data_IF_652093549950
#
_entry.id   IF_652093549950
#
_cell.length_a   1.000
_cell.length_b   1.000
_cell.length_c   1.000
_cell.angle_alpha   90.00
_cell.angle_beta   90.00
_cell.angle_gamma   90.00
#
_symmetry.space_group_name_H-M   'P 1'
#
loop_
_entity.id
_entity.type
_entity.pdbx_description
1 polymer ?
#
# COMPACT_ATOMS: atom_id res chain seq x y z
N UNK A 1 6.99 -7.92 -13.80
CA UNK A 1 5.75 -7.72 -12.69
C UNK A 1 4.87 -7.01 -13.89
N UNK A 2 3.86 -8.19 -14.19
CA UNK A 2 2.94 -7.36 -15.14
C UNK A 2 2.16 -6.34 -14.60
N UNK A 3 1.28 -5.78 -15.77
CA UNK A 3 0.22 -4.34 -15.26
C UNK A 3 -0.87 -5.28 -14.04
N UNK A 4 -1.23 -6.44 -14.15
CA UNK A 4 -2.02 -6.77 -12.66
C UNK A 4 -1.83 -6.82 -11.55
N UNK A 5 0.03 -6.57 -11.36
CA UNK A 5 0.40 -6.56 -10.08
C UNK A 5 0.31 -4.94 -9.71
N UNK A 6 0.20 -4.11 -10.62
CA UNK A 6 -0.06 -2.48 -10.35
C UNK A 6 -1.46 -2.61 -9.78
N UNK A 7 -2.81 -3.18 -10.49
CA UNK A 7 -4.04 -3.10 -9.90
C UNK A 7 -3.91 -3.28 -8.60
N UNK A 8 -3.34 -5.01 -8.45
CA UNK A 8 -3.59 -5.39 -6.70
C UNK A 8 -2.89 -4.56 -6.02
N UNK A 9 -2.10 -4.01 -6.40
CA UNK A 9 -1.17 -2.74 -5.37
C UNK A 9 -2.25 -1.60 -5.04
N UNK A 10 -2.82 -1.41 -6.17
CA UNK A 10 -3.86 -0.01 -6.01
C UNK A 10 -5.62 -0.51 -5.06
N UNK A 11 -5.74 -1.52 -5.33
CA UNK A 11 -6.77 -2.65 -4.85
C UNK A 11 -6.41 -2.34 -2.97
N UNK A 12 -5.06 -2.97 -2.40
CA UNK A 12 -4.62 -3.17 -1.70
C UNK A 12 -4.51 -1.80 -0.73
N UNK A 13 -4.39 -0.72 -1.62
CA UNK A 13 -4.36 0.37 -0.83
C UNK A 13 -5.57 1.00 -0.34
N UNK A 14 -6.49 0.69 -1.22
CA UNK A 14 -7.54 1.05 -1.21
C UNK A 14 -8.65 0.39 -0.16
N UNK A 15 -8.62 -0.86 0.24
CA UNK A 15 -8.58 -2.02 1.17
C UNK A 15 -8.33 -1.00 2.71
N UNK A 16 -6.78 -0.88 2.63
CA UNK A 16 -5.87 -0.65 3.79
C UNK A 16 -6.39 0.90 4.17
N UNK A 17 -7.28 2.12 3.27
CA UNK A 17 -7.39 2.96 3.34
C UNK A 17 -9.07 3.07 4.22
N UNK A 18 -9.80 1.93 3.68
CA UNK A 18 -11.11 1.85 4.05
C UNK A 18 -10.79 1.23 5.73
N UNK A 19 -10.09 0.50 5.91
CA UNK A 19 -10.04 -0.18 7.14
C UNK A 19 -9.77 1.37 8.30
N UNK A 20 -8.45 2.13 8.00
CA UNK A 20 -7.97 3.07 8.23
C UNK A 20 -9.19 4.25 8.63
N UNK A 21 -10.03 4.29 7.75
CA UNK A 21 -11.47 5.30 8.10
C UNK A 21 -12.33 4.42 9.05
N UNK A 22 -12.36 3.44 9.11
CA UNK A 22 -12.86 2.40 9.81
C UNK A 22 -12.21 2.43 11.65
N UNK A 23 -11.14 2.42 11.40
CA UNK A 23 -10.38 3.09 12.51
C UNK A 23 -10.40 4.41 13.06
N UNK A 24 -10.19 5.12 12.56
CA UNK A 24 -10.89 6.44 12.71
C UNK A 24 -12.54 6.99 13.42
N UNK A 25 -13.40 6.13 12.92
CA UNK A 25 -14.45 5.60 14.05
C UNK A 25 -14.29 4.85 15.18
N UNK A 26 -13.21 4.47 15.65
CA UNK A 26 -13.22 3.74 16.79
C UNK A 26 -13.73 2.01 16.71
N UNK A 27 -14.00 1.57 14.98
CA UNK A 27 -14.66 0.74 14.57
C UNK A 27 -13.30 -0.36 14.78
N UNK A 28 -12.33 0.09 14.70
CA UNK A 28 -11.30 -1.22 14.60
C UNK A 28 -9.62 -0.07 15.17
N UNK A 29 -9.69 -1.14 15.68
CA UNK A 29 -7.81 -0.69 16.44
C UNK A 29 -7.01 -0.22 15.48
N UNK A 30 -6.68 1.03 15.99
CA UNK A 30 -5.70 2.69 15.11
C UNK A 30 -4.29 2.40 14.92
N UNK A 31 -3.68 1.37 15.80
CA UNK A 31 -2.14 1.01 16.05
C UNK A 31 -2.17 0.06 15.46
N UNK A 32 -3.76 -0.69 14.26
CA UNK A 32 -3.06 -1.66 13.46
C UNK A 32 -3.23 -1.53 12.06
N UNK A 33 -4.08 -0.58 11.98
CA UNK A 33 -5.07 0.21 10.94
C UNK A 33 -3.74 0.99 10.35
N UNK A 34 -2.79 1.41 11.13
CA UNK A 34 -1.88 2.46 10.80
C UNK A 34 -0.67 1.87 10.35
N UNK A 35 -0.15 0.68 10.22
CA UNK A 35 1.35 0.09 9.80
C UNK A 35 0.15 -0.69 8.59
N UNK A 36 -0.35 -1.46 8.83
CA UNK A 36 -1.56 -1.63 7.19
C UNK A 36 -1.29 -0.46 5.93
N UNK A 37 -1.91 0.67 6.46
CA UNK A 37 -1.62 1.61 5.35
C UNK A 37 -0.15 2.00 5.09
N UNK A 38 0.47 2.02 5.90
CA UNK A 38 1.88 2.46 5.84
C UNK A 38 2.92 1.58 4.99
N UNK A 39 2.11 0.09 5.12
CA UNK A 39 3.09 -0.92 4.38
C UNK A 39 2.83 -1.24 3.09
N UNK A 40 1.29 -0.87 2.99
CA UNK A 40 0.20 -0.60 1.68
C UNK A 40 1.11 0.15 0.58
N UNK A 41 1.38 1.46 1.29
CA UNK A 41 1.67 2.50 0.36
C UNK A 41 3.55 2.57 -0.14
N UNK A 42 3.80 1.86 1.04
CA UNK A 42 5.54 1.49 1.01
C UNK A 42 5.88 0.78 0.20
N UNK A 43 4.96 -0.18 -0.05
CA UNK A 43 5.34 -1.72 -1.48
C UNK A 43 4.81 -0.81 -2.77
N UNK A 44 4.28 0.01 -2.79
CA UNK A 44 3.50 0.89 -3.91
C UNK A 44 4.67 1.73 -4.50
N UNK A 45 5.30 2.31 -3.54
CA UNK A 45 6.69 3.22 -3.66
C UNK A 45 7.68 2.79 -4.17
N UNK A 46 8.43 1.37 -3.51
CA UNK A 46 9.20 0.22 -3.52
C UNK A 46 9.15 -0.06 -5.08
N UNK A 47 7.90 -0.45 -5.35
CA UNK A 47 7.13 -0.82 -6.90
C UNK A 47 7.50 -0.02 -7.87
N UNK A 48 7.14 1.40 -7.54
CA UNK A 48 7.77 2.13 -8.56
C UNK A 48 9.12 2.73 -8.76
N UNK A 49 9.72 2.91 -7.46
CA UNK A 49 10.82 3.13 -7.63
C UNK A 49 11.90 1.86 -8.59
N UNK A 50 11.69 0.55 -8.33
CA UNK A 50 12.05 -0.27 -9.04
C UNK A 50 11.73 -0.28 -10.79
N UNK A 51 11.10 0.12 -11.01
CA UNK A 51 11.03 0.33 -12.71
C UNK A 51 11.71 1.57 -13.19
N UNK A 52 12.61 2.35 -12.14
CA UNK A 52 13.45 3.63 -12.85
C UNK A 52 14.52 3.12 -12.14
N UNK A 53 14.95 2.40 -11.03
CA UNK A 53 16.48 1.88 -10.77
C UNK A 53 17.29 1.13 -12.48
N UNK A 54 18.63 2.42 -12.50
CA UNK A 54 19.42 2.73 -13.02
C UNK A 54 19.93 1.04 -13.03
N UNK A 55 19.77 -0.16 -13.75
CA UNK A 55 20.59 -1.40 -14.09
C UNK A 55 22.09 -1.02 -14.19
N UNK A 56 22.97 -0.16 -13.50
CA UNK A 56 24.28 -0.25 -13.23
C UNK A 56 24.77 -1.78 -13.97
N UNK A 57 25.69 -1.61 -14.68
CA UNK A 57 26.63 -2.40 -15.37
C UNK A 57 26.70 -3.98 -14.61
#
# INVERSE_FOLDING_TARGET
MGKLSLISMIVFILIAFFLHILALMKIFPLLLSTPILFISILLFIIYLNNRKRFKGF
#
